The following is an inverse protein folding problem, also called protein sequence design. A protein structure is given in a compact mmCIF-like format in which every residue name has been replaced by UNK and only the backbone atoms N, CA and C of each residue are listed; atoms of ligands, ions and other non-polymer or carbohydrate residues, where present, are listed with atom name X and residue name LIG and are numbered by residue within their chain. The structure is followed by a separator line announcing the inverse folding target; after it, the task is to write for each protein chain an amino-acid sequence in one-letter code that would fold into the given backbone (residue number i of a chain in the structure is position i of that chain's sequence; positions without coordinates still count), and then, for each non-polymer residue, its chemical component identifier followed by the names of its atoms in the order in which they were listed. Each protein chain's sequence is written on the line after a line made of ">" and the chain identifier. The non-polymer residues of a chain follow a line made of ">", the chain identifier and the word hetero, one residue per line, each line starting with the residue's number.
data_IF_556245894739
#
_entry.id   IF_556245894739
#
_cell.length_a   1.000
_cell.length_b   1.000
_cell.length_c   1.000
_cell.angle_alpha   90.00
_cell.angle_beta   90.00
_cell.angle_gamma   90.00
#
_symmetry.space_group_name_H-M   'P 1'
#
loop_
_entity.id
_entity.type
_entity.pdbx_description
1 polymer ?
#
# COMPACT_ATOMS: atom_id res chain seq x y z
N UNK A 1 -6.64 12.72 -22.90
CA UNK A 1 -7.91 12.41 -22.31
C UNK A 1 -7.14 11.68 -20.28
N UNK A 2 -7.81 11.66 -19.74
CA UNK A 2 -7.33 11.33 -18.24
C UNK A 2 -7.04 10.26 -18.59
N UNK A 3 -6.18 9.14 -17.62
CA UNK A 3 -6.45 7.87 -17.61
C UNK A 3 -7.72 7.21 -17.19
N UNK A 4 -8.01 6.46 -17.82
CA UNK A 4 -9.38 5.82 -17.25
C UNK A 4 -8.96 5.62 -15.31
N UNK A 5 -10.21 6.07 -14.38
CA UNK A 5 -10.20 6.03 -13.45
C UNK A 5 -10.24 4.38 -12.94
N UNK A 6 -9.63 3.83 -11.69
CA UNK A 6 -9.80 2.97 -11.72
C UNK A 6 -11.64 2.88 -10.23
N UNK A 7 -12.23 1.64 -10.69
CA UNK A 7 -13.03 1.25 -10.16
C UNK A 7 -13.20 1.37 -8.44
N UNK A 8 -14.33 2.48 -7.87
CA UNK A 8 -14.02 2.53 -6.62
C UNK A 8 -14.23 0.87 -5.76
N UNK A 9 -14.87 -0.14 -6.43
CA UNK A 9 -15.37 -1.44 -6.14
C UNK A 9 -13.95 -2.26 -6.46
N UNK A 10 -13.24 -2.12 -7.47
CA UNK A 10 -12.06 -2.77 -7.87
C UNK A 10 -10.60 -2.14 -6.59
N UNK A 11 -10.88 -1.04 -6.71
CA UNK A 11 -9.95 -0.22 -5.89
C UNK A 11 -10.15 -1.19 -4.49
N UNK A 12 -11.32 -1.33 -4.07
CA UNK A 12 -11.27 -1.83 -2.83
C UNK A 12 -11.38 -3.22 -2.72
N UNK A 13 -11.36 -4.03 -3.48
CA UNK A 13 -11.07 -5.30 -3.24
C UNK A 13 -9.24 -5.52 -3.83
N UNK A 14 -8.87 -4.52 -4.32
CA UNK A 14 -7.26 -4.69 -4.23
C UNK A 14 -6.80 -4.52 -2.94
N UNK A 15 -7.22 -3.33 -2.34
CA UNK A 15 -6.60 -2.81 -0.81
C UNK A 15 -7.01 -4.22 0.43
N UNK A 16 -8.39 -4.52 -0.09
CA UNK A 16 -8.52 -5.31 1.17
C UNK A 16 -7.70 -6.77 0.98
N UNK A 17 -7.53 -7.49 -0.55
CA UNK A 17 -6.75 -8.76 -0.41
C UNK A 17 -5.38 -8.26 0.01
N UNK A 18 -4.86 -7.19 -0.55
CA UNK A 18 -3.37 -6.74 -0.07
C UNK A 18 -3.48 -6.86 1.37
N UNK A 19 -4.29 -6.20 1.96
CA UNK A 19 -4.29 -6.04 3.59
C UNK A 19 -4.19 -7.48 4.32
N UNK A 20 -5.24 -8.52 3.45
CA UNK A 20 -5.55 -9.64 4.15
C UNK A 20 -4.02 -10.42 3.70
N UNK A 21 -3.60 -10.36 2.89
CA UNK A 21 -1.85 -11.12 2.24
C UNK A 21 -1.00 -10.53 3.20
N UNK A 22 -0.94 -9.17 3.14
CA UNK A 22 0.37 -8.36 4.24
C UNK A 22 -0.01 -9.36 6.04
N UNK A 23 -1.15 -9.64 6.19
CA UNK A 23 -1.66 -9.09 7.33
C UNK A 23 -1.33 -11.10 7.95
N UNK A 24 -1.71 -12.08 6.58
CA UNK A 24 -1.45 -13.51 6.85
C UNK A 24 0.56 -13.62 7.07
N UNK A 25 1.06 -12.71 5.79
CA UNK A 25 2.34 -12.69 6.31
C UNK A 25 2.73 -12.66 7.47
N UNK A 26 2.46 -11.16 8.10
CA UNK A 26 2.82 -11.14 9.66
C UNK A 26 2.47 -12.08 10.54
N UNK A 27 1.22 -12.97 10.64
CA UNK A 27 1.04 -14.01 11.52
C UNK A 27 1.95 -15.13 11.33
N UNK A 28 1.96 -15.35 10.20
CA UNK A 28 2.84 -16.51 9.63
C UNK A 28 4.55 -16.48 9.85
N UNK A 29 5.02 -14.99 9.81
CA UNK A 29 6.25 -14.90 9.81
C UNK A 29 6.94 -13.97 10.19
N UNK A 30 6.16 -12.98 10.93
CA UNK A 30 6.57 -11.90 11.63
C UNK A 30 6.66 -11.03 10.98
N UNK A 31 6.74 -9.66 11.61
CA UNK A 31 6.96 -8.92 10.97
C UNK A 31 8.59 -8.49 10.75
N UNK A 32 8.77 -7.97 9.77
CA UNK A 32 10.00 -7.96 8.31
C UNK A 32 10.02 -7.08 7.67
N UNK A 33 11.46 -6.72 6.93
CA UNK A 33 11.35 -5.59 6.17
C UNK A 33 10.60 -6.70 5.04
N UNK A 34 10.03 -5.99 3.67
CA UNK A 34 9.30 -6.75 2.65
C UNK A 34 10.54 -7.59 1.55
N UNK A 35 10.23 -8.49 1.41
CA UNK A 35 10.97 -9.30 0.47
C UNK A 35 11.62 -9.03 -0.93
N UNK A 36 12.75 -8.74 -1.13
CA UNK A 36 13.00 -8.08 -2.22
C UNK A 36 12.65 -6.37 -2.28
N UNK A 37 12.36 -5.83 -1.13
CA UNK A 37 11.74 -4.77 -0.97
C UNK A 37 11.33 -4.46 -2.12
N UNK A 38 10.28 -5.34 -1.88
CA UNK A 38 9.19 -4.76 -2.87
C UNK A 38 7.68 -5.53 -2.92
N UNK A 39 7.31 -4.82 -3.09
CA UNK A 39 5.45 -6.05 -2.61
C UNK A 39 4.45 -5.72 -3.64
N UNK A 40 3.77 -5.98 -4.33
CA UNK A 40 2.71 -5.88 -4.82
C UNK A 40 1.67 -7.16 -5.36
N UNK A 41 0.37 -6.23 -5.47
CA UNK A 41 -0.80 -7.35 -5.30
C UNK A 41 -1.43 -6.97 -6.72
N UNK A 42 -2.23 -7.32 -7.85
CA UNK A 42 -2.89 -6.87 -8.90
C UNK A 42 -4.20 -7.46 -8.17
N UNK A 43 -5.62 -6.77 -8.78
CA UNK A 43 -6.88 -7.68 -8.56
C UNK A 43 -7.65 -6.93 -9.23
N UNK A 44 -8.47 -7.58 -10.41
CA UNK A 44 -9.22 -6.55 -11.05
C UNK A 44 -8.44 -5.56 -12.12
N UNK A 45 -7.56 -5.50 -12.32
CA UNK A 45 -6.83 -4.53 -13.13
C UNK A 45 -6.41 -3.68 -12.30
N UNK A 46 -6.24 -3.67 -11.07
CA UNK A 46 -6.22 -2.46 -10.22
C UNK A 46 -4.72 -3.38 -9.44
N UNK A 47 -3.66 -2.64 -9.55
CA UNK A 47 -2.19 -2.84 -9.17
C UNK A 47 -1.87 -1.74 -7.66
N UNK A 48 -2.01 -2.46 -6.34
CA UNK A 48 -1.02 -1.81 -4.80
C UNK A 48 0.47 -2.22 -5.48
N UNK A 49 1.27 -1.23 -5.22
CA UNK A 49 2.21 -1.55 -4.81
C UNK A 49 3.31 -1.05 -4.00
N UNK A 50 3.97 -1.70 -2.86
CA UNK A 50 4.76 -0.96 -1.79
C UNK A 50 6.45 -1.40 -2.12
N UNK A 51 7.37 -0.28 -1.97
CA UNK A 51 8.44 0.22 -2.42
C UNK A 51 9.38 0.36 -1.39
N UNK A 52 10.76 -0.66 -0.64
CA UNK A 52 11.54 -0.16 0.06
C UNK A 52 12.27 0.93 -0.14
N UNK A 53 12.36 1.97 0.77
CA UNK A 53 13.58 3.14 0.37
C UNK A 53 14.92 3.17 1.50
N UNK A 54 14.37 2.03 2.84
CA UNK A 54 15.07 2.16 4.01
C UNK A 54 14.60 1.30 5.17
N UNK A 55 13.93 -0.06 5.09
CA UNK A 55 13.55 -0.51 6.02
C UNK A 55 11.91 -0.84 5.99
N UNK A 56 11.17 -0.61 4.86
CA UNK A 56 9.76 -0.67 4.71
C UNK A 56 9.37 -1.97 5.30
N UNK A 57 8.92 -2.33 6.13
CA UNK A 57 8.10 -3.60 6.52
C UNK A 57 7.09 -3.86 6.52
N UNK A 58 6.66 -5.49 6.67
CA UNK A 58 5.11 -5.71 6.48
C UNK A 58 4.00 -4.79 7.37
N UNK A 59 4.55 -4.88 8.61
CA UNK A 59 3.67 -3.70 9.31
C UNK A 59 3.33 -2.64 8.83
N UNK A 60 4.60 -1.57 8.57
CA UNK A 60 4.42 -0.45 8.09
C UNK A 60 3.78 -0.34 6.49
N UNK A 61 3.88 -1.29 5.85
CA UNK A 61 3.10 -1.38 4.72
C UNK A 61 1.40 -2.02 4.71
N UNK A 62 0.80 -2.83 5.67
CA UNK A 62 -0.37 -2.91 6.56
C UNK A 62 -1.08 -1.40 6.74
N UNK A 63 -0.29 -1.00 7.82
CA UNK A 63 -0.41 0.53 8.14
C UNK A 63 -1.20 1.77 7.19
N UNK A 64 -0.16 1.49 5.86
CA UNK A 64 -0.33 2.62 4.55
C UNK A 64 -1.54 2.03 3.93
N UNK A 65 -1.60 0.60 3.71
CA UNK A 65 -2.95 0.31 3.34
C UNK A 65 -4.24 0.74 4.18
N UNK A 66 -4.07 1.40 5.14
CA UNK A 66 -5.40 2.06 6.12
C UNK A 66 -5.20 3.46 5.57
N UNK A 67 -4.48 4.04 5.98
CA UNK A 67 -3.74 5.38 5.13
C UNK A 67 -4.84 5.80 4.22
N UNK A 68 -4.33 4.38 3.07
CA UNK A 68 -4.54 4.74 1.67
C UNK A 68 -6.66 4.76 1.62
N UNK A 69 -6.87 3.68 2.34
CA UNK A 69 -8.52 3.77 2.55
C UNK A 69 -8.91 4.99 3.17
N UNK A 70 -8.59 4.69 3.89
CA UNK A 70 -9.14 6.72 4.65
C UNK A 70 -9.00 7.70 3.78
N UNK A 71 -8.05 7.85 3.25
CA UNK A 71 -7.66 8.72 2.12
C UNK A 71 -8.75 8.57 0.84
N UNK A 72 -8.51 7.75 0.54
CA UNK A 72 -9.70 7.47 -0.63
C UNK A 72 -11.11 7.74 -0.34
N UNK A 73 -11.65 7.47 0.71
CA UNK A 73 -13.03 8.08 1.21
C UNK A 73 -12.93 9.17 1.27
N UNK A 74 -11.81 9.80 2.04
CA UNK A 74 -12.03 11.47 1.93
C UNK A 74 -12.35 12.32 0.59
N UNK A 75 -11.31 11.59 -0.14
CA UNK A 75 -10.65 12.26 -1.30
C UNK A 75 -11.84 12.19 -2.49
N UNK A 76 -12.53 10.81 -2.57
CA UNK A 76 -13.04 10.25 -3.86
C UNK A 76 -11.64 9.85 -4.47
N UNK A 77 -10.66 9.46 -4.54
CA UNK A 77 -9.33 9.32 -5.22
C UNK A 77 -9.56 8.15 -5.49
N UNK A 78 -9.36 7.64 -7.31
CA UNK A 78 -9.15 6.84 -7.63
C UNK A 78 -7.89 6.03 -7.98
N UNK A 79 -6.60 6.79 -7.43
CA UNK A 79 -5.71 6.98 -7.55
C UNK A 79 -4.26 7.64 -7.13
N UNK A 80 -3.81 6.97 -6.24
CA UNK A 80 -3.09 7.85 -5.26
C UNK A 80 -1.88 6.99 -5.07
N UNK A 81 -0.63 7.86 -4.39
CA UNK A 81 0.59 7.70 -4.42
C UNK A 81 0.81 8.13 -3.08
N UNK A 82 1.77 7.78 -2.19
CA UNK A 82 2.40 8.09 -0.84
C UNK A 82 3.40 7.76 -0.79
N UNK A 83 4.28 8.52 0.39
CA UNK A 83 5.71 8.26 0.66
C UNK A 83 5.19 7.77 2.34
N UNK A 84 5.46 6.86 2.78
CA UNK A 84 5.68 6.31 4.16
C UNK A 84 6.18 6.46 4.82
N UNK A 85 6.40 7.05 6.30
CA UNK A 85 7.50 7.74 6.92
C UNK A 85 7.03 7.22 8.51
N UNK A 86 8.00 6.86 8.97
CA UNK A 86 8.06 6.33 10.64
C UNK A 86 8.57 7.24 11.24
N UNK A 87 7.74 7.68 12.70
CA UNK A 87 8.45 8.35 13.52
C UNK A 87 8.96 7.36 14.36
N UNK A 88 10.33 8.07 14.93
CA UNK A 88 11.23 7.24 15.87
C UNK A 88 11.54 7.93 16.92
N UNK A 89 11.26 8.61 17.82
CA UNK A 89 11.51 9.71 18.86
C UNK A 89 10.97 10.94 18.09
N UNK A 90 12.05 11.64 18.00
CA UNK A 90 11.88 12.99 17.44
C UNK A 90 12.79 12.74 16.07
N UNK A 91 12.68 11.35 15.50
CA UNK A 91 13.28 11.85 14.33
C UNK A 91 12.05 10.55 13.20
N UNK A 92 12.03 11.22 12.35
CA UNK A 92 11.40 10.75 11.00
C UNK A 92 11.91 10.31 9.72
N UNK A 93 11.65 8.89 9.60
CA UNK A 93 12.58 8.09 8.46
C UNK A 93 11.82 7.66 7.61
N UNK A 94 12.05 7.96 6.02
CA UNK A 94 11.59 8.09 4.97
C UNK A 94 11.60 6.31 4.97
N UNK A 95 10.70 5.72 4.52
CA UNK A 95 11.27 4.11 4.63
C UNK A 95 10.13 3.40 3.49
N UNK A 96 9.69 3.89 2.16
CA UNK A 96 9.02 3.70 1.30
C UNK A 96 7.77 4.42 0.99
N UNK A 97 7.25 4.15 -0.28
CA UNK A 97 6.46 4.38 -1.28
C UNK A 97 5.31 3.51 -1.24
N UNK A 98 4.17 3.65 -1.00
CA UNK A 98 3.01 2.88 -1.49
C UNK A 98 2.22 3.67 -2.35
N UNK A 99 1.55 2.87 -3.91
CA UNK A 99 0.59 3.43 -4.69
C UNK A 99 -0.64 2.63 -5.12
N UNK A 100 -1.63 2.91 -5.56
CA UNK A 100 -2.81 2.22 -5.75
C UNK A 100 -2.88 2.77 -7.53
N UNK A 101 -2.84 1.96 -8.75
CA UNK A 101 -3.48 2.43 -9.75
C UNK A 101 -3.97 1.70 -10.55
N UNK A 102 -4.52 2.12 -11.96
CA UNK A 102 -4.80 0.76 -13.06
C UNK A 102 -3.97 0.21 -13.25
N UNK A 103 -3.91 -1.03 -13.34
CA UNK A 103 -2.93 -2.05 -13.97
C UNK A 103 -3.19 -2.16 -15.45
N UNK A 104 -2.25 -1.75 -16.73
CA UNK A 104 -2.61 -2.00 -17.97
C UNK A 104 -2.72 -3.24 -18.48
#
# INVERSE_FOLDING_TARGET
>A
MPANPVSETDRNACLEEAGNELNGELRQRGDRVLDNGYYERIVRSVAFEAKDVGGFTYSAALDAIWGLRWKVLQDGSTTLQASVFVREGFHTFWRGSVSIEKWP
#
